data_IF_239531876571
#
_entry.id   IF_239531876571
#
_cell.length_a   1.000
_cell.length_b   1.000
_cell.length_c   1.000
_cell.angle_alpha   90.00
_cell.angle_beta   90.00
_cell.angle_gamma   90.00
#
_symmetry.space_group_name_H-M   'P 1'
#
loop_
_entity.id
_entity.type
_entity.pdbx_description
1 polymer ?
#
# COMPACT_ATOMS: atom_id res chain seq x y z
N UNK A 1 -0.12 7.75 -29.17
CA UNK A 1 0.40 7.02 -27.78
C UNK A 1 1.95 6.93 -27.75
N UNK A 2 2.46 8.29 -26.21
CA UNK A 2 3.45 8.81 -26.14
C UNK A 2 4.35 7.52 -25.91
N UNK A 3 5.39 7.26 -26.31
CA UNK A 3 6.43 5.99 -25.72
C UNK A 3 7.14 6.59 -24.38
N UNK A 4 6.96 5.58 -23.60
CA UNK A 4 7.40 6.37 -22.33
C UNK A 4 8.72 5.60 -22.46
N UNK A 5 10.24 6.73 -22.71
CA UNK A 5 11.26 6.16 -22.80
C UNK A 5 11.83 5.85 -21.00
N UNK A 6 11.47 6.04 -20.54
CA UNK A 6 12.13 5.58 -19.03
C UNK A 6 11.00 5.20 -17.86
N UNK A 7 11.22 4.69 -17.02
CA UNK A 7 10.35 4.34 -15.89
C UNK A 7 11.06 4.09 -14.69
N UNK A 8 10.62 5.32 -13.84
CA UNK A 8 11.17 4.61 -12.36
C UNK A 8 10.67 3.82 -11.22
N UNK A 9 11.28 2.67 -10.67
CA UNK A 9 10.49 1.96 -9.73
C UNK A 9 11.44 2.24 -8.58
N UNK A 10 10.18 2.68 -7.49
CA UNK A 10 10.91 2.63 -6.00
C UNK A 10 10.30 1.68 -5.16
N UNK A 11 10.81 0.52 -4.64
CA UNK A 11 10.28 -0.45 -3.84
C UNK A 11 10.39 0.11 -1.58
N UNK A 12 9.31 0.44 -1.58
CA UNK A 12 9.20 0.25 -0.16
C UNK A 12 9.03 -0.55 0.59
N UNK A 13 10.62 -1.37 1.32
CA UNK A 13 10.08 -2.84 1.80
C UNK A 13 10.01 -2.74 3.01
N UNK A 14 9.13 -3.72 3.30
CA UNK A 14 8.02 -3.82 4.75
C UNK A 14 6.99 -2.96 4.62
N UNK A 15 6.22 -2.19 3.74
CA UNK A 15 5.08 -1.43 3.69
C UNK A 15 3.86 -1.97 2.79
N UNK A 16 3.46 -3.07 3.56
CA UNK A 16 2.08 -3.65 3.30
C UNK A 16 0.92 -2.67 3.79
N UNK A 17 0.33 -2.98 2.44
CA UNK A 17 -1.32 -3.01 2.78
C UNK A 17 -2.38 -3.45 3.12
N UNK A 18 -1.85 -4.72 3.54
CA UNK A 18 -3.11 -5.53 4.40
C UNK A 18 -2.47 -6.64 3.94
N UNK A 19 -3.14 -8.30 4.30
CA UNK A 19 -2.97 -9.85 4.67
C UNK A 19 -2.86 -9.82 2.74
N UNK A 20 -1.64 -10.79 2.58
CA UNK A 20 -2.05 -11.62 1.65
C UNK A 20 -3.03 -12.78 1.62
N UNK A 21 -3.60 -13.20 0.69
CA UNK A 21 -4.97 -14.44 0.66
C UNK A 21 -4.56 -15.89 1.20
N UNK A 22 -3.56 -16.09 1.29
CA UNK A 22 -2.77 -17.21 1.91
C UNK A 22 -2.12 -17.35 3.34
N UNK A 23 -2.37 -15.58 3.61
CA UNK A 23 -1.51 -15.12 5.28
C UNK A 23 -1.84 -15.94 6.52
N UNK A 24 -3.10 -16.64 6.39
CA UNK A 24 -3.44 -17.50 7.47
C UNK A 24 -2.42 -18.70 7.32
N UNK A 25 -2.18 -19.61 6.24
CA UNK A 25 -1.33 -20.34 6.22
C UNK A 25 0.74 -20.59 7.09
N UNK A 26 0.61 -19.12 6.95
CA UNK A 26 1.77 -18.09 7.21
C UNK A 26 1.59 -18.15 9.18
N UNK A 27 0.55 -17.85 9.42
CA UNK A 27 0.06 -17.40 10.63
C UNK A 27 -0.08 -16.00 10.61
N UNK A 28 -0.02 -15.36 9.21
CA UNK A 28 -0.39 -13.84 9.39
C UNK A 28 -1.53 -13.09 9.05
N UNK A 29 -2.78 -13.86 9.33
CA UNK A 29 -4.02 -13.59 9.13
C UNK A 29 -3.98 -12.22 9.75
N UNK A 30 -4.76 -11.21 9.27
CA UNK A 30 -5.35 -9.68 9.55
C UNK A 30 -3.93 -9.17 9.58
N UNK A 31 -2.73 -9.27 8.79
CA UNK A 31 -1.28 -8.32 9.10
C UNK A 31 -2.26 -7.16 8.15
N UNK A 32 -1.49 -5.81 8.30
CA UNK A 32 -1.42 -4.77 7.76
C UNK A 32 -0.41 -4.08 8.40
N UNK A 33 0.61 -3.41 7.64
CA UNK A 33 2.11 -2.86 8.41
C UNK A 33 1.15 -1.31 8.02
N UNK A 34 0.97 -1.07 6.97
CA UNK A 34 0.80 0.70 7.01
C UNK A 34 -0.20 0.89 8.00
N UNK A 35 -1.39 0.70 8.31
CA UNK A 35 -2.66 0.42 8.52
C UNK A 35 -2.11 0.13 10.12
N UNK A 36 -1.86 -0.63 10.53
CA UNK A 36 -1.65 -1.01 12.06
C UNK A 36 -0.56 0.29 12.52
N UNK A 37 0.62 0.54 11.75
CA UNK A 37 1.52 1.61 11.74
C UNK A 37 0.88 3.20 12.24
N UNK A 38 0.19 3.27 11.05
CA UNK A 38 -0.64 4.48 11.10
C UNK A 38 -1.48 4.71 12.31
N UNK A 39 -1.96 3.97 12.87
CA UNK A 39 -2.44 3.11 14.24
C UNK A 39 -2.11 3.76 15.61
N UNK A 40 -1.07 2.90 15.41
CA UNK A 40 -0.49 2.87 16.61
C UNK A 40 0.99 4.38 17.02
N UNK A 41 0.84 5.15 15.66
CA UNK A 41 1.54 6.69 16.15
C UNK A 41 0.77 7.71 16.29
N UNK A 42 -0.71 7.74 15.79
CA UNK A 42 -1.95 8.02 16.48
C UNK A 42 -2.12 8.86 15.15
N UNK A 43 -1.76 8.50 13.43
CA UNK A 43 -1.85 9.44 12.28
C UNK A 43 -0.55 9.29 11.95
N UNK A 44 -0.77 9.40 10.30
CA UNK A 44 0.51 9.18 9.57
C UNK A 44 -0.15 9.66 8.36
N UNK A 45 0.55 10.76 8.41
CA UNK A 45 0.03 12.33 7.26
C UNK A 45 1.11 12.12 5.88
N UNK A 46 0.29 11.58 5.12
CA UNK A 46 0.93 11.12 3.36
C UNK A 46 1.00 12.12 2.05
N UNK A 47 0.50 13.01 2.45
CA UNK A 47 0.03 14.13 1.14
C UNK A 47 0.31 13.60 0.26
N UNK A 48 1.59 13.81 0.20
CA UNK A 48 1.96 13.56 -1.34
C UNK A 48 1.64 11.54 -1.96
N UNK A 49 1.85 10.94 -1.27
CA UNK A 49 1.10 9.44 -1.32
C UNK A 49 -0.08 8.94 -1.53
N UNK A 50 -1.10 9.92 -0.59
CA UNK A 50 -2.58 10.44 -0.68
C UNK A 50 -2.84 10.82 -1.93
N UNK A 51 -1.94 12.25 -2.84
CA UNK A 51 -2.20 12.45 -3.85
C UNK A 51 -2.32 11.51 -5.29
N UNK A 52 -1.23 10.55 -5.11
CA UNK A 52 -0.58 9.50 -6.12
C UNK A 52 -2.05 7.99 -6.15
N UNK A 53 -3.09 8.63 -4.68
CA UNK A 53 -4.06 7.11 -4.37
C UNK A 53 -3.57 6.19 -3.43
N UNK A 54 -2.59 6.08 -2.65
CA UNK A 54 -2.53 5.27 -1.60
C UNK A 54 -3.40 5.20 -0.40
N UNK A 55 -3.51 6.70 0.18
CA UNK A 55 -5.25 6.36 1.08
C UNK A 55 -6.50 5.46 0.54
N UNK A 56 -6.36 5.45 -1.01
CA UNK A 56 -7.79 4.55 -1.92
C UNK A 56 -7.60 3.38 -1.85
N UNK A 57 -6.47 2.98 -1.45
CA UNK A 57 -5.49 1.02 -1.23
C UNK A 57 -6.51 0.40 -0.26
N UNK A 58 -5.51 1.18 0.90
CA UNK A 58 -5.82 0.54 2.34
C UNK A 58 -6.28 1.45 3.15
N UNK A 59 -7.24 1.92 4.66
CA UNK A 59 -7.12 2.67 5.82
C UNK A 59 -5.66 2.67 6.09
N UNK A 60 -5.43 4.67 5.96
CA UNK A 60 -4.31 4.74 6.25
C UNK A 60 -5.00 6.18 7.73
N UNK A 61 -5.04 5.65 8.66
CA UNK A 61 -5.29 6.76 9.71
C UNK A 61 -4.65 8.44 9.12
N UNK A 62 -5.12 9.77 9.09
CA UNK A 62 -3.96 10.55 8.67
C UNK A 62 -3.89 11.03 7.26
N UNK A 63 -4.19 9.66 6.21
CA UNK A 63 -4.01 10.11 4.66
C UNK A 63 -5.48 9.18 4.39
N UNK A 64 -6.41 10.00 4.17
CA UNK A 64 -7.40 9.65 3.72
C UNK A 64 -7.88 9.26 2.21
N UNK A 65 -8.93 8.61 1.97
CA UNK A 65 -8.95 8.28 0.22
C UNK A 65 -9.50 9.60 -0.50
N UNK A 66 -9.27 9.68 -1.63
CA UNK A 66 -9.78 11.33 -2.30
C UNK A 66 -9.89 10.46 -3.32
N UNK A 67 -10.65 11.62 -4.15
CA UNK A 67 -11.13 11.36 -5.84
C UNK A 67 -10.43 12.24 -6.65
N UNK A 68 -9.91 13.17 -6.06
CA UNK A 68 -8.71 14.08 -6.96
C UNK A 68 -7.42 13.51 -7.09
N UNK A 69 -7.44 12.30 -7.32
CA UNK A 69 -5.82 11.34 -7.19
C UNK A 69 -5.17 11.89 -9.12
N UNK A 70 -3.56 11.95 -8.98
CA UNK A 70 -2.88 12.51 -9.78
C UNK A 70 -2.43 10.94 -10.74
N UNK A 71 -2.83 9.99 -10.10
CA UNK A 71 -1.70 8.41 -10.21
C UNK A 71 -2.87 7.46 -10.41
N UNK A 72 -2.71 6.42 -11.12
CA UNK A 72 -3.53 5.02 -10.96
C UNK A 72 -3.11 4.32 -9.67
N UNK A 73 -3.73 3.45 -9.25
CA UNK A 73 -3.77 2.94 -8.12
C UNK A 73 -4.06 1.30 -7.79
N UNK A 74 -3.50 0.60 -6.99
CA UNK A 74 -3.81 -0.54 -6.66
C UNK A 74 -3.14 -1.52 -5.67
N UNK A 75 -3.41 -2.76 -5.25
CA UNK A 75 -2.66 -3.93 -4.88
C UNK A 75 -2.22 -5.00 -5.41
N UNK A 76 -1.47 -5.29 -5.02
CA UNK A 76 -1.04 -6.81 -6.13
C UNK A 76 -1.17 -7.99 -4.83
N UNK A 77 -1.38 -9.47 -5.03
CA UNK A 77 -1.24 -10.13 -4.17
C UNK A 77 0.12 -11.20 -4.86
N UNK A 78 0.62 -11.34 -4.13
CA UNK A 78 1.86 -11.92 -4.16
C UNK A 78 1.44 -13.53 -4.85
N UNK A 79 1.98 -14.02 -5.92
CA UNK A 79 1.90 -15.03 -6.28
C UNK A 79 2.98 -15.97 -5.71
N UNK A 80 4.34 -15.63 -5.23
CA UNK A 80 5.21 -16.82 -5.01
C UNK A 80 4.89 -17.41 -3.53
N UNK A 81 4.93 -18.89 -3.24
CA UNK A 81 5.02 -19.62 -2.00
C UNK A 81 6.00 -18.84 -1.09
N UNK A 82 5.47 -18.41 0.03
CA UNK A 82 6.56 -18.05 1.07
C UNK A 82 6.41 -16.08 1.22
N UNK A 83 7.43 -15.80 2.11
CA UNK A 83 7.30 -14.50 2.51
C UNK A 83 8.49 -13.66 2.53
N UNK A 84 9.75 -14.80 1.68
CA UNK A 84 10.97 -13.78 1.51
C UNK A 84 10.93 -13.65 0.14
#
# INVERSE_FOLDING_TARGET
>A
MTQLSRAILVVLDGVGVGANPDASAYGDAGASSLEHCAQAIGGLELPNLGQLGLGNITPILGTPPRDDVSGSYGRMASAATGKD
#
